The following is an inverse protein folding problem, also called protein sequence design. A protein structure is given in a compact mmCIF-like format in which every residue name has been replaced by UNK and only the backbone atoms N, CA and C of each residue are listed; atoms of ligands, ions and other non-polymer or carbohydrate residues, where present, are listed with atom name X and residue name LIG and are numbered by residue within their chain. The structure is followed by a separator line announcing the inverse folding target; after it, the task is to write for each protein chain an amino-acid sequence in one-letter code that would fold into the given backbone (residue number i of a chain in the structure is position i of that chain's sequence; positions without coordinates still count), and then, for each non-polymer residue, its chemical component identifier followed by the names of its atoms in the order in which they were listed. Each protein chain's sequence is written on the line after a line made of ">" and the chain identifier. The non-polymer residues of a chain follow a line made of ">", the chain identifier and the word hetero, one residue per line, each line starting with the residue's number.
data_IF_313912141659
#
_entry.id   IF_313912141659
#
_cell.length_a   1.000
_cell.length_b   1.000
_cell.length_c   1.000
_cell.angle_alpha   90.00
_cell.angle_beta   90.00
_cell.angle_gamma   90.00
#
_symmetry.space_group_name_H-M   'P 1'
#
loop_
_entity.id
_entity.type
_entity.pdbx_description
1 polymer ?
#
# COMPACT_ATOMS: atom_id res chain seq x y z
N UNK A 1 -5.90 -17.24 1.28
CA UNK A 1 -5.19 -17.14 2.54
C UNK A 1 -3.91 -17.91 2.70
N UNK A 2 -4.18 -19.22 2.42
CA UNK A 2 -2.87 -20.06 2.94
C UNK A 2 -1.50 -19.56 2.27
N UNK A 3 -1.06 -18.51 1.61
CA UNK A 3 0.03 -17.89 1.51
C UNK A 3 0.34 -16.54 2.52
N UNK A 4 -0.84 -16.03 3.56
CA UNK A 4 -0.51 -15.07 4.01
C UNK A 4 0.29 -15.52 5.27
N UNK A 5 -0.92 -16.84 5.81
CA UNK A 5 -1.23 -16.93 7.63
C UNK A 5 0.13 -18.59 7.04
N UNK A 6 -0.04 -19.28 6.20
CA UNK A 6 0.07 -20.26 6.07
C UNK A 6 1.98 -20.73 5.85
N UNK A 7 2.48 -19.36 5.86
CA UNK A 7 4.03 -19.69 6.33
C UNK A 7 4.21 -19.44 7.29
N UNK A 8 3.99 -19.36 8.51
CA UNK A 8 4.05 -19.04 10.24
C UNK A 8 4.64 -17.83 10.54
N UNK A 9 3.92 -16.98 9.91
CA UNK A 9 4.23 -15.45 10.37
C UNK A 9 2.72 -14.56 10.30
N UNK A 10 2.25 -15.02 10.77
CA UNK A 10 0.94 -14.06 10.21
C UNK A 10 0.82 -12.59 11.30
N UNK A 11 1.47 -12.89 12.26
CA UNK A 11 2.07 -11.52 13.33
C UNK A 11 2.28 -10.12 12.11
N UNK A 12 3.41 -10.36 11.28
CA UNK A 12 4.06 -9.84 10.16
C UNK A 12 2.40 -8.67 9.59
N UNK A 13 1.03 -9.00 9.89
CA UNK A 13 0.34 -8.40 8.52
C UNK A 13 -0.66 -8.09 9.71
N UNK A 14 -0.78 -8.12 11.27
CA UNK A 14 -1.39 -7.29 12.24
C UNK A 14 -1.22 -6.36 12.86
N UNK A 15 -2.01 -5.39 12.99
CA UNK A 15 -1.89 -4.04 13.78
C UNK A 15 -1.91 -4.06 15.38
N UNK A 16 -2.46 -5.35 15.46
CA UNK A 16 -2.43 -5.88 17.43
C UNK A 16 -2.02 -7.18 17.42
N UNK A 17 -1.06 -7.52 18.31
CA UNK A 17 -0.62 -8.91 18.34
C UNK A 17 -1.86 -9.54 18.89
N UNK A 18 -2.90 -9.53 19.74
CA UNK A 18 -4.26 -10.31 20.19
C UNK A 18 -4.72 -10.61 19.15
N UNK A 19 -5.01 -9.88 17.66
CA UNK A 19 -5.75 -10.40 16.41
C UNK A 19 -5.69 -11.57 16.03
N UNK A 20 -6.83 -12.40 16.29
CA UNK A 20 -7.01 -13.61 15.70
C UNK A 20 -6.46 -13.85 14.33
N UNK A 21 -5.69 -14.72 13.94
CA UNK A 21 -5.25 -15.14 12.21
C UNK A 21 -6.34 -14.96 11.12
N UNK A 22 -7.34 -15.55 12.19
CA UNK A 22 -8.49 -15.72 11.04
C UNK A 22 -8.99 -13.86 10.17
N UNK A 23 -8.44 -13.22 11.11
CA UNK A 23 -9.07 -12.02 10.81
C UNK A 23 -7.71 -11.50 10.09
N UNK A 24 -6.67 -11.96 9.57
CA UNK A 24 -5.86 -11.57 8.85
C UNK A 24 -5.85 -11.70 6.92
N UNK A 25 -7.33 -11.46 6.69
CA UNK A 25 -7.91 -11.40 5.47
C UNK A 25 -7.21 -10.81 4.40
N UNK A 26 -7.54 -10.77 2.72
CA UNK A 26 -6.78 -10.40 1.80
C UNK A 26 -7.05 -8.77 1.45
N UNK A 27 -8.62 -8.65 2.21
CA UNK A 27 -9.06 -7.50 2.25
C UNK A 27 -8.63 -6.74 3.09
N UNK A 28 -8.19 -6.88 4.01
CA UNK A 28 -7.71 -6.42 5.78
C UNK A 28 -6.62 -6.48 5.76
N UNK A 29 -5.86 -6.96 4.55
CA UNK A 29 -4.00 -6.89 4.55
C UNK A 29 -4.37 -5.99 3.43
N UNK A 30 -5.01 -5.08 2.52
CA UNK A 30 -4.83 -4.78 1.38
C UNK A 30 -5.50 -3.22 2.23
N UNK A 31 -6.55 -2.92 2.56
CA UNK A 31 -6.89 -1.66 3.11
C UNK A 31 -5.65 -1.48 4.70
N UNK A 32 -5.11 -2.15 5.28
CA UNK A 32 -4.27 -1.92 6.23
C UNK A 32 -2.68 -1.40 5.84
N UNK A 33 -2.41 -1.80 4.74
CA UNK A 33 -0.62 -2.06 4.34
C UNK A 33 -0.61 -1.76 2.74
N UNK A 34 -1.47 -1.27 2.25
CA UNK A 34 -1.29 -1.11 0.80
C UNK A 34 -2.03 0.57 0.30
N UNK A 35 -1.42 1.61 -0.16
CA UNK A 35 -1.81 3.01 -0.80
C UNK A 35 -2.10 2.33 -2.34
N UNK A 36 -3.59 1.98 -2.62
CA UNK A 36 -4.64 2.28 -3.74
C UNK A 36 -5.56 3.07 -4.06
N UNK A 37 -5.62 3.23 -5.34
CA UNK A 37 -7.20 3.73 -5.71
C UNK A 37 -6.82 4.52 -7.19
N UNK A 38 -7.84 5.78 -7.29
CA UNK A 38 -7.61 7.20 -8.22
C UNK A 38 -6.55 7.33 -7.70
N UNK A 39 -5.54 8.34 -8.41
CA UNK A 39 -4.68 9.13 -8.62
C UNK A 39 -4.85 10.49 -7.26
N UNK A 40 -6.45 10.82 -7.15
CA UNK A 40 -6.85 11.60 -6.14
C UNK A 40 -6.70 10.66 -4.46
N UNK A 41 -7.88 9.66 -4.67
CA UNK A 41 -7.50 9.02 -3.70
C UNK A 41 -6.05 8.49 -2.82
N UNK A 42 -5.12 8.18 -3.73
CA UNK A 42 -3.66 7.97 -3.60
C UNK A 42 -3.01 9.33 -3.04
N UNK A 43 -3.37 10.75 -3.54
CA UNK A 43 -2.84 11.89 -3.35
C UNK A 43 -2.95 12.02 -1.55
N UNK A 44 -4.38 12.08 -1.32
CA UNK A 44 -4.57 11.90 0.24
C UNK A 44 -4.42 10.82 0.69
N UNK A 45 -4.53 9.40 0.88
CA UNK A 45 -3.86 8.85 1.64
C UNK A 45 -2.06 9.23 1.94
N UNK A 46 -1.36 9.39 1.49
CA UNK A 46 -0.09 9.60 1.02
C UNK A 46 -0.27 11.25 2.09
N UNK A 47 -0.73 11.74 1.85
CA UNK A 47 -0.97 13.10 2.67
C UNK A 47 -1.26 12.61 4.13
N UNK A 48 -2.18 11.88 4.15
CA UNK A 48 -2.74 11.41 5.56
C UNK A 48 -1.80 10.20 6.19
N UNK A 49 -0.89 9.59 5.34
CA UNK A 49 0.56 9.02 5.93
C UNK A 49 1.88 10.09 6.36
N UNK A 50 1.57 11.40 5.68
CA UNK A 50 2.54 12.21 6.48
C UNK A 50 1.94 12.77 7.57
N UNK A 51 0.41 13.07 8.02
CA UNK A 51 0.74 13.54 9.21
C UNK A 51 0.73 12.41 10.40
N UNK A 52 0.82 10.94 9.84
CA UNK A 52 0.82 9.80 10.90
C UNK A 52 2.53 9.71 11.06
N UNK A 53 3.55 9.74 10.11
CA UNK A 53 4.63 9.39 9.98
C UNK A 53 5.64 10.58 10.29
N UNK A 54 5.40 12.17 9.72
CA UNK A 54 6.25 13.22 9.73
C UNK A 54 6.34 13.05 8.03
N UNK A 55 7.20 14.60 8.03
CA UNK A 55 7.63 14.72 6.27
C UNK A 55 8.85 13.18 6.03
N UNK A 56 8.49 12.87 5.09
CA UNK A 56 9.78 12.09 4.33
C UNK A 56 10.37 12.41 3.13
N UNK A 57 11.44 12.57 2.53
CA UNK A 57 12.51 12.61 1.99
C UNK A 57 12.12 12.11 0.62
N UNK A 58 11.82 10.78 0.62
CA UNK A 58 11.65 9.82 -0.69
C UNK A 58 10.71 8.53 -0.73
N UNK A 59 9.69 8.69 -1.21
CA UNK A 59 8.42 7.41 -1.23
C UNK A 59 8.97 6.51 -2.75
N UNK A 60 9.43 4.97 -1.63
CA UNK A 60 9.74 4.26 -2.71
C UNK A 60 8.46 3.05 -3.31
N UNK A 61 8.34 3.11 -4.39
CA UNK A 61 6.92 2.56 -4.66
C UNK A 61 7.54 1.21 -5.14
N UNK A 62 7.18 0.38 -4.48
CA UNK A 62 7.60 -1.24 -4.79
C UNK A 62 6.43 -2.06 -5.93
N UNK A 63 7.28 -2.20 -6.81
CA UNK A 63 6.47 -3.06 -8.36
C UNK A 63 7.53 -4.27 -8.56
N UNK A 64 7.40 -5.30 -7.73
CA UNK A 64 8.40 -6.64 -7.82
C UNK A 64 7.55 -7.08 -8.70
N UNK A 65 6.17 -7.94 -8.40
CA UNK A 65 5.19 -8.81 -9.26
C UNK A 65 4.29 -8.55 -9.40
N UNK A 66 4.29 -7.97 -11.33
CA UNK A 66 3.38 -7.86 -11.82
C UNK A 66 2.49 -8.87 -12.52
N UNK A 67 1.78 -9.03 -12.05
CA UNK A 67 0.63 -9.55 -12.51
C UNK A 67 0.30 -9.77 -13.81
N UNK A 68 -0.42 -8.13 -14.32
CA UNK A 68 -0.48 -7.70 -15.73
C UNK A 68 0.01 -6.45 -15.81
N UNK A 69 1.24 -6.54 -16.44
CA UNK A 69 2.49 -5.46 -16.72
C UNK A 69 1.79 -4.43 -17.28
N UNK A 70 0.91 -3.88 -18.01
CA UNK A 70 -0.12 -3.10 -18.95
C UNK A 70 -0.47 -2.28 -17.45
N UNK A 71 -1.61 -2.76 -16.59
CA UNK A 71 -1.79 -2.17 -15.71
C UNK A 71 -0.68 -1.41 -14.73
N UNK A 72 0.45 -2.84 -14.23
CA UNK A 72 1.65 -2.60 -13.44
C UNK A 72 2.35 -0.70 -14.01
N UNK A 73 2.51 -0.86 -15.10
CA UNK A 73 3.17 0.75 -15.98
C UNK A 73 2.59 1.47 -15.84
N UNK A 74 1.05 1.57 -16.08
CA UNK A 74 0.05 2.37 -16.09
C UNK A 74 -0.14 3.43 -15.00
N UNK A 75 -0.08 2.25 -13.82
CA UNK A 75 -0.16 2.84 -12.04
C UNK A 75 1.52 3.75 -11.79
N UNK A 76 2.30 2.78 -12.42
CA UNK A 76 3.45 4.17 -12.77
C UNK A 76 3.98 4.89 -13.10
N UNK A 77 2.84 5.43 -14.61
CA UNK A 77 2.70 6.24 -15.48
C UNK A 77 2.01 7.44 -13.87
N UNK A 78 1.03 6.96 -13.72
CA UNK A 78 -0.22 8.00 -12.97
C UNK A 78 0.53 8.32 -11.80
N UNK A 79 1.20 7.69 -11.18
CA UNK A 79 2.14 8.02 -9.94
C UNK A 79 3.00 9.09 -10.22
N UNK A 80 3.98 9.16 -11.75
CA UNK A 80 4.85 10.07 -12.41
C UNK A 80 3.79 11.48 -12.29
N UNK A 81 3.30 11.36 -13.00
CA UNK A 81 2.19 12.01 -14.03
C UNK A 81 1.10 13.30 -13.32
N UNK A 82 1.17 12.60 -12.10
CA UNK A 82 -0.77 12.50 -11.48
C UNK A 82 -0.75 12.78 -10.14
N UNK A 83 0.58 12.41 -9.29
CA UNK A 83 0.48 11.84 -7.95
C UNK A 83 1.53 13.03 -7.63
N UNK A 84 2.58 12.94 -8.00
CA UNK A 84 3.89 12.97 -7.32
C UNK A 84 3.76 14.71 -7.69
N UNK A 85 3.53 14.98 -8.73
CA UNK A 85 3.27 16.83 -8.68
C UNK A 85 2.54 17.53 -8.15
N UNK A 86 1.51 16.85 -7.28
CA UNK A 86 0.41 17.23 -6.59
C UNK A 86 0.96 17.20 -4.78
N UNK A 87 1.81 16.54 -4.54
CA UNK A 87 2.84 15.99 -3.46
C UNK A 87 3.84 16.93 -3.77
N UNK A 88 4.37 17.34 -3.99
CA UNK A 88 6.07 17.35 -4.81
C UNK A 88 6.04 19.64 -4.55
N UNK A 89 4.74 19.92 -3.91
CA UNK A 89 4.10 21.82 -4.24
C UNK A 89 4.92 22.28 -3.25
#
# INVERSE_FOLDING_TARGET
>A
MKKLIGNGRPDLFKHDRDMPDSDVTLDYVLDSMVICGTSESVVEQIEAFKDITGEFGTLVYAAHDWVNPELSKRSMELMANEVMPRLNK
#
